data_IF_349900870211
#
_entry.id   IF_349900870211
#
_cell.length_a   1.000
_cell.length_b   1.000
_cell.length_c   1.000
_cell.angle_alpha   90.00
_cell.angle_beta   90.00
_cell.angle_gamma   90.00
#
_symmetry.space_group_name_H-M   'P 1'
#
loop_
_entity.id
_entity.type
_entity.pdbx_description
1 polymer ?
#
# COMPACT_ATOMS: atom_id res chain seq x y z
N UNK A 1 -11.78 -23.66 3.49
CA UNK A 1 -10.60 -22.74 3.78
C UNK A 1 -9.42 -23.57 2.72
N UNK A 2 -9.04 -22.85 0.99
CA UNK A 2 -8.09 -23.59 0.48
C UNK A 2 -6.62 -22.78 0.65
N UNK A 3 -6.00 -23.70 0.24
CA UNK A 3 -4.29 -23.22 0.45
C UNK A 3 -3.86 -23.35 -1.02
N UNK A 4 -3.00 -22.11 -1.38
CA UNK A 4 -2.62 -21.51 -3.00
C UNK A 4 -1.50 -22.53 -2.84
N UNK A 5 -1.79 -23.41 -4.29
CA UNK A 5 -0.60 -23.88 -4.76
C UNK A 5 0.79 -23.74 -4.88
N UNK A 6 0.99 -22.37 -4.99
CA UNK A 6 2.06 -21.72 -5.39
C UNK A 6 2.86 -21.05 -4.45
N UNK A 7 2.27 -20.74 -2.73
CA UNK A 7 2.43 -20.17 -1.55
C UNK A 7 2.47 -20.94 -0.64
N UNK A 8 1.16 -21.35 -0.61
CA UNK A 8 0.42 -22.21 1.00
C UNK A 8 -0.47 -21.59 1.38
N UNK A 9 -0.40 -20.67 1.14
CA UNK A 9 -1.57 -19.40 1.98
C UNK A 9 -2.36 -19.70 2.15
N UNK A 10 -3.53 -19.97 3.21
CA UNK A 10 -4.70 -20.26 3.51
C UNK A 10 -5.56 -19.42 3.09
N UNK A 11 -6.84 -19.39 1.99
CA UNK A 11 -7.40 -18.50 1.29
C UNK A 11 -8.61 -18.90 1.56
N UNK A 12 -9.78 -18.31 1.72
CA UNK A 12 -11.18 -18.18 1.97
C UNK A 12 -11.63 -18.81 0.24
N UNK A 13 -12.56 -19.80 0.30
CA UNK A 13 -13.16 -21.34 -0.52
C UNK A 13 -13.81 -20.16 -2.09
N UNK A 14 -14.29 -18.80 -1.27
CA UNK A 14 -14.88 -18.39 -2.77
C UNK A 14 -13.57 -17.17 -3.71
N UNK A 15 -12.52 -17.24 -3.10
CA UNK A 15 -11.18 -16.72 -3.66
C UNK A 15 -11.45 -17.17 -5.15
N UNK A 16 -10.88 -15.73 -5.73
CA UNK A 16 -10.62 -15.84 -7.28
C UNK A 16 -8.83 -16.50 -7.50
N UNK A 17 -8.50 -14.83 -6.34
CA UNK A 17 -6.94 -15.14 -6.60
C UNK A 17 -6.49 -15.65 -5.55
N UNK A 18 -5.09 -15.50 -5.04
CA UNK A 18 -4.55 -15.60 -3.88
C UNK A 18 -4.15 -14.66 -3.42
N UNK A 19 -4.65 -14.29 -1.73
CA UNK A 19 -4.81 -12.71 -1.15
C UNK A 19 -3.16 -12.61 -0.97
N UNK A 20 -1.81 -13.37 -0.96
CA UNK A 20 -0.50 -13.33 -0.70
C UNK A 20 0.28 -12.93 -2.30
N UNK A 21 0.28 -13.74 -3.04
CA UNK A 21 0.99 -14.26 -4.17
C UNK A 21 0.00 -13.43 -5.51
N UNK A 22 -1.22 -14.01 -5.45
CA UNK A 22 -2.28 -13.15 -6.40
C UNK A 22 -2.52 -14.40 -7.96
N UNK A 23 -1.94 -15.11 -6.99
CA UNK A 23 -2.07 -16.68 -8.66
C UNK A 23 -3.50 -16.57 -8.53
N UNK A 24 -3.96 -16.91 -9.68
CA UNK A 24 -5.49 -17.34 -9.94
C UNK A 24 -6.14 -18.64 -9.61
N UNK A 25 -7.04 -18.85 -8.62
CA UNK A 25 -7.71 -20.08 -8.27
C UNK A 25 -8.57 -20.66 -9.93
N UNK A 26 -8.02 -21.17 -10.60
CA UNK A 26 -8.48 -21.70 -11.78
C UNK A 26 -10.35 -22.00 -12.25
N UNK A 27 -10.98 -20.85 -11.91
CA UNK A 27 -12.26 -20.30 -12.11
C UNK A 27 -12.98 -19.52 -13.31
N UNK A 28 -12.25 -19.14 -13.85
CA UNK A 28 -12.48 -18.10 -14.62
C UNK A 28 -12.54 -18.72 -16.36
N UNK A 29 -13.01 -19.39 -16.74
CA UNK A 29 -13.22 -19.82 -18.37
C UNK A 29 -12.17 -18.87 -18.86
N UNK A 30 -10.86 -19.07 -19.28
CA UNK A 30 -9.86 -18.47 -20.15
C UNK A 30 -10.22 -18.28 -20.72
N UNK A 31 -11.52 -17.02 -21.55
CA UNK A 31 -11.46 -15.93 -22.29
C UNK A 31 -9.47 -15.54 -22.38
N UNK A 32 -8.99 -16.00 -23.10
CA UNK A 32 -7.76 -15.39 -24.16
C UNK A 32 -7.36 -14.12 -23.33
N UNK A 33 -7.49 -13.84 -22.10
CA UNK A 33 -6.35 -12.85 -21.58
C UNK A 33 -5.01 -12.88 -21.64
N UNK A 34 -4.58 -12.57 -23.13
CA UNK A 34 -2.74 -12.55 -23.51
C UNK A 34 -2.36 -12.29 -21.80
N UNK A 35 -1.87 -12.59 -21.00
CA UNK A 35 -0.79 -12.14 -19.82
C UNK A 35 -0.16 -10.93 -20.54
N UNK A 36 -0.41 -10.29 -20.57
CA UNK A 36 0.58 -8.93 -20.74
C UNK A 36 1.55 -8.90 -19.40
N UNK A 37 2.64 -9.37 -19.94
CA UNK A 37 3.83 -9.52 -19.07
C UNK A 37 3.78 -8.23 -18.31
N UNK A 38 3.34 -8.70 -16.91
CA UNK A 38 3.76 -7.03 -16.27
C UNK A 38 5.27 -6.78 -16.50
N UNK A 39 5.93 -6.61 -17.80
CA UNK A 39 6.75 -5.64 -17.81
C UNK A 39 6.92 -4.52 -16.30
N UNK A 40 8.48 -4.31 -15.65
CA UNK A 40 8.79 -3.43 -14.86
C UNK A 40 7.29 -2.27 -14.85
N UNK A 41 6.96 -2.38 -14.01
CA UNK A 41 6.40 -1.19 -13.88
C UNK A 41 7.37 -0.45 -13.36
N UNK A 42 7.14 0.80 -13.94
CA UNK A 42 7.95 2.04 -13.86
C UNK A 42 7.91 2.36 -12.58
N UNK A 43 8.62 2.30 -11.66
CA UNK A 43 8.22 2.95 -10.33
C UNK A 43 8.37 4.28 -10.21
N UNK A 44 7.43 4.57 -10.53
CA UNK A 44 6.86 5.95 -10.41
C UNK A 44 7.34 6.64 -8.87
N UNK A 45 8.05 7.56 -9.18
CA UNK A 45 8.43 8.19 -7.60
C UNK A 45 7.90 7.93 -6.57
N UNK A 46 8.51 6.93 -5.54
CA UNK A 46 7.41 6.41 -4.01
C UNK A 46 7.43 7.87 -3.59
N UNK A 47 6.04 7.95 -3.53
CA UNK A 47 5.63 8.97 -2.64
C UNK A 47 6.85 9.89 -1.90
N UNK A 48 7.24 10.72 -1.94
CA UNK A 48 8.22 11.81 -0.92
C UNK A 48 7.68 11.52 0.11
N UNK A 49 8.61 10.42 0.79
CA UNK A 49 7.94 10.48 2.37
C UNK A 49 7.96 12.27 2.83
N UNK A 50 6.43 12.24 3.43
CA UNK A 50 6.54 13.68 3.34
C UNK A 50 7.09 13.86 4.67
N UNK A 51 8.27 15.23 5.39
CA UNK A 51 8.99 14.65 6.54
C UNK A 51 7.45 15.06 7.28
N UNK A 52 7.92 14.53 8.66
CA UNK A 52 6.25 14.31 10.03
C UNK A 52 6.81 15.97 10.36
N UNK A 53 5.22 16.25 9.91
CA UNK A 53 4.82 17.86 10.38
C UNK A 53 5.28 17.43 12.05
N UNK A 54 6.15 18.64 12.23
CA UNK A 54 5.81 19.12 13.92
C UNK A 54 7.11 20.40 14.21
N UNK A 55 6.64 21.66 14.53
CA UNK A 55 5.22 22.47 15.36
C UNK A 55 5.90 23.60 15.58
N UNK A 56 4.82 24.35 15.03
CA UNK A 56 4.97 25.86 14.67
C UNK A 56 5.76 26.54 16.29
N UNK A 57 6.82 26.73 16.86
CA UNK A 57 7.26 27.71 17.85
C UNK A 57 6.58 28.95 18.25
N UNK A 58 5.11 28.90 18.64
CA UNK A 58 4.59 30.41 18.85
C UNK A 58 5.02 30.39 20.27
N UNK A 59 6.10 30.51 21.00
CA UNK A 59 5.66 30.69 22.16
C UNK A 59 5.86 32.24 22.57
N UNK A 60 4.69 33.08 22.72
CA UNK A 60 4.21 34.08 23.32
C UNK A 60 4.89 35.55 23.66
N UNK A 61 4.20 36.60 22.45
CA UNK A 61 3.81 37.63 23.36
C UNK A 61 3.07 36.92 24.34
N UNK A 62 3.12 38.02 25.45
CA UNK A 62 2.91 39.34 25.67
C UNK A 62 3.35 39.56 27.48
N UNK A 63 3.53 40.83 27.54
CA UNK A 63 3.48 41.62 28.75
C UNK A 63 4.64 42.10 29.42
N UNK A 64 4.47 43.63 29.29
CA UNK A 64 5.00 44.99 29.83
C UNK A 64 6.05 45.56 30.84
N UNK A 65 6.74 46.07 30.51
CA UNK A 65 7.57 46.95 31.20
C UNK A 65 6.97 47.47 32.45
N UNK A 66 7.49 47.36 34.09
CA UNK A 66 8.99 48.61 33.70
C UNK A 66 10.00 48.62 34.65
N UNK A 67 11.09 49.37 34.89
CA UNK A 67 11.73 49.83 36.13
C UNK A 67 13.03 50.10 35.88
N UNK A 68 13.40 51.30 36.69
CA UNK A 68 15.03 51.48 36.74
C UNK A 68 15.76 52.35 36.44
#
# INVERSE_FOLDING_TARGET
MKPCTQCGTSNPDEAKFCRQCGTPFAYANPVSANPVSAGPIPAGPAPAQAPAEVKPLISSVDHEHPGQ
#
